data_IF_273372769347
#
_entry.id   IF_273372769347
#
_cell.length_a   1.000
_cell.length_b   1.000
_cell.length_c   1.000
_cell.angle_alpha   90.00
_cell.angle_beta   90.00
_cell.angle_gamma   90.00
#
_symmetry.space_group_name_H-M   'P 1'
#
loop_
_entity.id
_entity.type
_entity.pdbx_description
1 polymer ?
#
# COMPACT_ATOMS: atom_id res chain seq x y z
N UNK A 1 9.66 -6.23 -8.23
CA UNK A 1 8.64 -6.39 -8.54
C UNK A 1 7.75 -5.52 -7.04
N UNK A 2 6.69 -5.17 -7.14
CA UNK A 2 6.21 -4.04 -6.97
C UNK A 2 4.28 -4.59 -6.59
N UNK A 3 4.33 -4.36 -5.06
CA UNK A 3 3.05 -4.87 -4.45
C UNK A 3 2.20 -3.83 -4.79
N UNK A 4 0.88 -4.14 -5.80
CA UNK A 4 -0.10 -3.63 -5.54
C UNK A 4 -1.43 -3.96 -4.64
N UNK A 5 -2.41 -3.37 -4.50
CA UNK A 5 -3.63 -3.76 -3.68
C UNK A 5 -4.58 -3.12 -4.55
N UNK A 6 -5.94 -3.64 -4.28
CA UNK A 6 -7.10 -3.15 -4.81
C UNK A 6 -8.31 -3.17 -4.16
N UNK A 7 -8.93 -2.45 -3.49
CA UNK A 7 -9.71 -2.12 -2.25
C UNK A 7 -11.27 -2.92 -2.67
N UNK A 8 -11.70 -3.23 -1.34
CA UNK A 8 -13.03 -3.81 -1.74
C UNK A 8 -13.67 -2.91 -1.60
N UNK A 9 -14.09 -1.72 -1.21
CA UNK A 9 -15.15 -0.93 -1.34
C UNK A 9 -14.67 0.49 -0.75
N UNK A 10 -15.08 1.52 -1.51
CA UNK A 10 -14.84 3.34 -1.41
C UNK A 10 -14.74 3.81 -3.40
N UNK A 11 -14.07 4.44 -3.36
CA UNK A 11 -14.16 5.32 -4.76
C UNK A 11 -12.98 4.47 -5.94
N UNK A 12 -11.94 3.80 -5.04
CA UNK A 12 -11.21 3.53 -6.05
C UNK A 12 -11.57 1.95 -6.00
N UNK A 13 -12.42 1.61 -5.33
CA UNK A 13 -12.89 0.09 -5.93
C UNK A 13 -13.87 -0.10 -6.84
N UNK A 14 -14.62 1.05 -6.94
CA UNK A 14 -15.75 1.20 -8.11
C UNK A 14 -15.42 1.48 -9.47
N UNK A 15 -13.70 1.58 -9.29
CA UNK A 15 -12.99 1.52 -10.57
C UNK A 15 -12.21 0.38 -11.22
N UNK A 16 -12.12 -0.54 -9.92
CA UNK A 16 -11.45 -1.63 -9.47
C UNK A 16 -9.38 -1.03 -9.82
N UNK A 17 -9.26 -0.13 -9.60
CA UNK A 17 -8.07 0.53 -9.55
C UNK A 17 -6.71 0.21 -8.54
N UNK A 18 -6.24 -0.67 -9.61
CA UNK A 18 -4.91 -0.93 -8.65
C UNK A 18 -4.03 0.00 -8.10
N UNK A 19 -3.74 0.29 -6.94
CA UNK A 19 -2.63 0.83 -6.48
C UNK A 19 -1.60 0.52 -5.38
N UNK A 20 -0.86 1.99 -4.94
CA UNK A 20 -0.32 1.19 -4.11
C UNK A 20 -1.05 0.94 -2.63
N UNK A 21 -0.45 0.25 -1.33
CA UNK A 21 -0.94 0.03 0.00
C UNK A 21 -0.46 1.53 0.43
N UNK A 22 -1.73 1.90 1.04
CA UNK A 22 -1.83 3.37 1.35
C UNK A 22 -3.10 3.67 3.01
N UNK A 23 -2.34 4.33 3.71
CA UNK A 23 -2.79 4.94 4.43
C UNK A 23 -2.86 5.75 5.62
N UNK A 24 -3.08 6.43 6.56
CA UNK A 24 -3.00 7.65 7.20
C UNK A 24 -2.12 7.38 8.20
N UNK A 25 -0.82 7.95 8.58
CA UNK A 25 0.00 8.63 9.78
C UNK A 25 -1.29 9.10 10.83
N UNK A 26 -0.64 8.27 12.15
CA UNK A 26 -1.16 8.82 13.34
C UNK A 26 -0.62 9.26 13.94
N UNK A 27 -1.45 10.73 14.63
CA UNK A 27 -0.39 11.40 15.39
C UNK A 27 0.43 10.64 16.23
N UNK A 28 1.63 11.38 16.12
CA UNK A 28 2.93 11.04 16.67
C UNK A 28 3.49 10.41 16.42
N UNK A 29 3.37 9.35 15.54
CA UNK A 29 3.68 8.08 14.25
C UNK A 29 4.68 8.83 13.02
N UNK A 30 5.73 8.23 13.33
CA UNK A 30 6.72 8.00 12.59
C UNK A 30 6.70 7.69 11.27
N UNK A 31 6.57 8.17 9.69
CA UNK A 31 6.42 8.04 8.45
C UNK A 31 6.70 6.88 8.42
N UNK A 32 7.97 5.95 8.68
CA UNK A 32 8.65 4.97 8.21
C UNK A 32 7.64 3.50 8.66
N UNK A 33 6.95 3.95 10.48
CA UNK A 33 6.38 3.03 11.21
C UNK A 33 5.32 2.84 10.88
N UNK A 34 4.38 3.93 10.04
CA UNK A 34 2.85 4.24 9.19
C UNK A 34 3.07 3.41 8.28
N UNK A 35 4.05 3.10 7.16
CA UNK A 35 4.39 2.69 6.00
C UNK A 35 4.39 1.28 6.26
N UNK A 36 5.43 0.98 6.98
CA UNK A 36 5.53 -0.46 7.34
C UNK A 36 4.31 -1.45 8.02
N UNK A 37 3.64 -0.67 9.47
CA UNK A 37 2.07 -1.19 9.86
C UNK A 37 0.95 -1.22 8.42
N UNK A 38 1.12 -0.27 7.30
CA UNK A 38 -0.11 0.01 7.13
C UNK A 38 0.25 -1.85 5.64
N UNK A 39 1.34 -2.02 5.01
CA UNK A 39 1.48 -2.81 4.57
C UNK A 39 1.29 -3.86 5.35
N UNK A 40 1.89 -4.47 6.53
CA UNK A 40 0.65 -5.40 7.27
C UNK A 40 0.01 -5.55 7.46
N UNK A 41 -0.88 -4.52 8.02
CA UNK A 41 -2.79 -4.43 8.22
C UNK A 41 -2.93 -5.16 7.18
N UNK A 42 -2.81 -4.42 5.77
CA UNK A 42 -3.50 -4.34 4.52
C UNK A 42 -3.26 -6.12 3.70
N UNK A 43 -2.37 -6.23 4.10
CA UNK A 43 -1.50 -7.35 3.26
C UNK A 43 -0.78 -8.51 4.10
N UNK A 44 0.05 -8.56 4.75
CA UNK A 44 0.20 -9.93 5.57
C UNK A 44 2.01 -9.43 5.45
N UNK A 45 2.23 -8.74 4.21
CA UNK A 45 4.08 -8.67 4.44
C UNK A 45 4.18 -7.83 5.47
N UNK A 46 5.70 -8.65 5.71
CA UNK A 46 6.92 -7.76 6.44
C UNK A 46 7.82 -7.53 5.66
N UNK A 47 8.09 -5.88 5.74
CA UNK A 47 8.63 -5.12 5.21
C UNK A 47 9.31 -4.36 5.88
N UNK A 48 10.93 -3.66 5.52
CA UNK A 48 11.59 -2.66 6.28
C UNK A 48 11.53 -1.74 5.42
N UNK A 49 11.56 -0.37 6.17
CA UNK A 49 11.35 0.67 5.52
C UNK A 49 12.65 0.97 4.87
N UNK A 50 13.10 1.86 3.64
CA UNK A 50 14.40 1.64 2.82
C UNK A 50 14.76 3.58 2.71
N UNK A 51 13.68 4.06 2.04
CA UNK A 51 13.50 5.70 2.15
C UNK A 51 12.53 6.14 1.72
N UNK A 52 12.09 7.45 1.65
CA UNK A 52 11.08 8.32 1.21
C UNK A 52 11.78 8.68 -0.34
N UNK A 53 10.49 8.51 -1.49
CA UNK A 53 10.75 8.50 -2.90
C UNK A 53 10.38 9.77 -3.38
N UNK A 54 9.38 9.90 -2.84
CA UNK A 54 8.86 11.55 -3.01
C UNK A 54 7.88 11.86 -1.79
N UNK A 55 7.72 13.10 -1.92
CA UNK A 55 6.46 13.89 -1.11
C UNK A 55 5.48 14.75 -2.11
N UNK A 56 4.18 14.99 -1.94
CA UNK A 56 3.41 15.40 -2.20
C UNK A 56 2.56 15.98 -1.52
N UNK A 57 2.46 17.81 -1.84
CA UNK A 57 1.56 18.66 -0.86
C UNK A 57 0.55 19.36 -1.37
N UNK A 58 -0.78 18.91 -1.15
CA UNK A 58 -1.65 19.93 -1.72
C UNK A 58 -2.82 20.32 -0.63
N UNK A 59 -2.84 21.63 -1.57
CA UNK A 59 -3.57 22.61 -0.70
C UNK A 59 -5.46 22.27 -0.63
N UNK A 60 -6.30 22.20 0.07
CA UNK A 60 -7.55 22.15 0.04
C UNK A 60 -7.92 20.66 -0.78
N UNK A 61 -7.08 19.54 -0.24
CA UNK A 61 -7.34 18.58 -0.68
C UNK A 61 -9.07 18.00 -0.45
N UNK A 62 -8.89 16.89 -1.38
CA UNK A 62 -10.24 16.11 -1.93
C UNK A 62 -10.97 15.49 -0.95
N UNK A 63 -10.56 15.42 0.39
CA UNK A 63 -11.35 14.83 1.75
C UNK A 63 -12.78 16.08 2.07
N UNK A 64 -13.27 15.35 3.20
CA UNK A 64 -14.28 16.06 3.42
C UNK A 64 -14.04 17.19 4.89
N UNK A 65 -12.30 17.35 4.76
CA UNK A 65 -12.34 18.42 5.44
C UNK A 65 -11.93 19.60 4.85
N UNK A 66 -12.25 19.87 3.87
CA UNK A 66 -12.37 21.28 2.70
C UNK A 66 -11.34 21.99 3.10
N UNK A 67 -10.36 22.25 4.26
CA UNK A 67 -9.69 23.77 4.79
C UNK A 67 -8.24 23.27 5.18
N UNK A 68 -7.92 22.45 4.54
CA UNK A 68 -6.76 21.56 5.36
C UNK A 68 -5.77 21.13 4.59
N UNK A 69 -4.39 21.52 4.69
CA UNK A 69 -3.34 20.33 3.53
C UNK A 69 -3.25 19.25 3.76
N UNK A 70 -2.71 18.56 2.99
CA UNK A 70 -2.79 17.35 2.77
C UNK A 70 -0.87 16.80 2.27
N UNK A 71 -0.71 15.90 3.03
CA UNK A 71 1.17 15.58 2.89
C UNK A 71 0.36 13.92 2.60
N UNK A 72 1.20 13.80 1.67
CA UNK A 72 1.53 12.47 0.63
C UNK A 72 3.04 11.90 0.96
N UNK A 73 3.24 10.89 1.42
CA UNK A 73 4.79 10.01 1.31
C UNK A 73 4.59 8.76 1.00
N UNK A 74 5.64 8.55 -0.38
CA UNK A 74 5.31 7.53 -1.30
C UNK A 74 6.81 7.41 -0.48
N UNK A 75 6.93 5.90 -0.06
CA UNK A 75 8.37 5.30 0.78
C UNK A 75 8.45 4.00 -0.23
N UNK A 76 9.56 3.65 -0.14
CA UNK A 76 10.34 2.11 -0.82
C UNK A 76 10.14 1.59 0.89
N UNK A 77 9.87 0.73 0.64
CA UNK A 77 9.85 -0.19 1.05
C UNK A 77 10.49 -1.65 0.66
N UNK A 78 11.68 -2.35 1.69
CA UNK A 78 12.07 -3.34 0.95
C UNK A 78 11.41 -4.78 1.77
N UNK A 79 10.75 -5.74 1.27
CA UNK A 79 10.08 -7.09 1.68
C UNK A 79 11.23 -7.93 2.54
N UNK A 80 11.09 -8.39 3.53
CA UNK A 80 11.84 -9.17 4.40
C UNK A 80 11.64 -10.98 3.50
N UNK A 81 13.32 -10.76 2.25
CA UNK A 81 13.20 -12.22 1.62
C UNK A 81 13.47 -13.30 2.80
N UNK A 82 14.08 -12.96 3.94
CA UNK A 82 14.31 -14.50 4.82
C UNK A 82 13.45 -14.91 5.65
N UNK A 83 12.16 -13.96 5.71
CA UNK A 83 10.31 -14.62 6.02
C UNK A 83 10.14 -15.36 4.90
N UNK A 84 9.84 -17.04 5.73
CA UNK A 84 9.28 -17.92 4.83
C UNK A 84 8.15 -17.78 4.52
N UNK A 85 7.05 -16.84 4.87
CA UNK A 85 5.71 -16.54 4.79
C UNK A 85 5.56 -15.55 3.60
N UNK A 86 6.22 -14.33 3.64
CA UNK A 86 6.93 -13.45 2.42
C UNK A 86 7.35 -14.31 1.21
N UNK A 87 8.36 -15.38 1.34
CA UNK A 87 9.00 -16.16 0.28
C UNK A 87 7.95 -17.32 -0.53
N UNK A 88 7.07 -17.95 0.49
CA UNK A 88 5.59 -18.33 -0.34
C UNK A 88 4.67 -17.51 -1.13
N UNK A 89 4.29 -16.16 -0.76
CA UNK A 89 3.54 -15.80 -1.72
C UNK A 89 4.02 -14.92 -2.83
N UNK A 90 5.48 -14.70 -2.50
CA UNK A 90 6.19 -13.95 -3.61
C UNK A 90 5.79 -13.95 -5.11
N UNK A 91 5.59 -15.19 -5.23
CA UNK A 91 5.59 -16.07 -6.57
C UNK A 91 3.86 -16.49 -6.87
N UNK A 92 3.11 -16.29 -5.80
CA UNK A 92 1.70 -16.38 -6.64
C UNK A 92 1.43 -15.50 -7.28
N UNK A 93 0.15 -15.79 -8.33
CA UNK A 93 -0.27 -15.05 -9.14
C UNK A 93 -1.68 -13.94 -8.12
N UNK A 94 -1.91 -14.12 -6.78
CA UNK A 94 -2.34 -13.32 -5.98
C UNK A 94 -2.44 -13.34 -4.72
N UNK A 95 -1.75 -12.76 -3.63
CA UNK A 95 -2.11 -13.12 -2.30
C UNK A 95 -3.19 -14.21 -1.78
N UNK A 96 -3.16 -15.03 -0.80
CA UNK A 96 -4.04 -15.69 -0.17
C UNK A 96 -4.79 -14.40 0.37
N UNK A 97 -6.33 -14.79 0.45
CA UNK A 97 -7.16 -14.14 1.28
C UNK A 97 -6.92 -14.12 2.83
N UNK A 98 -6.63 -14.70 3.16
CA UNK A 98 -6.01 -14.83 5.21
C UNK A 98 -5.14 -13.92 4.90
N UNK A 99 -4.27 -13.40 4.53
CA UNK A 99 -3.33 -12.14 4.38
C UNK A 99 -3.79 -11.39 4.15
N UNK A 100 -5.41 -10.86 4.10
CA UNK A 100 -5.62 -9.37 3.83
C UNK A 100 -6.99 -9.19 4.59
N UNK A 101 -6.56 -7.75 4.50
CA UNK A 101 -7.60 -7.18 5.45
C UNK A 101 -9.15 -7.06 4.90
N UNK A 102 -9.33 -8.43 4.71
CA UNK A 102 -11.08 -8.76 4.08
C UNK A 102 -12.02 -7.18 4.09
N UNK A 103 -12.06 -6.11 5.22
CA UNK A 103 -12.76 -5.18 4.85
C UNK A 103 -12.34 -4.01 4.15
N UNK A 104 -11.15 -3.86 3.97
CA UNK A 104 -10.68 -3.19 3.11
C UNK A 104 -9.91 -3.70 1.95
N UNK A 105 -9.49 -4.41 1.82
CA UNK A 105 -8.48 -5.26 0.45
C UNK A 105 -9.31 -6.23 -0.05
N UNK A 106 -9.40 -6.21 -1.50
CA UNK A 106 -10.08 -7.47 -2.20
C UNK A 106 -9.25 -8.44 -2.72
N UNK A 107 -8.47 -7.63 -3.03
CA UNK A 107 -7.33 -8.66 -3.88
C UNK A 107 -5.70 -7.65 -3.94
N UNK A 108 -4.83 -8.56 -4.05
CA UNK A 108 -3.38 -8.14 -3.93
C UNK A 108 -2.21 -8.99 -4.95
N UNK A 109 -1.43 -7.86 -5.16
CA UNK A 109 -0.33 -9.23 -5.80
C UNK A 109 1.14 -8.64 -6.44
N UNK A 110 2.04 -9.30 -6.53
CA UNK A 110 3.05 -8.91 -6.78
C UNK A 110 3.57 -8.51 -8.45
N UNK A 111 3.98 -7.04 -9.12
CA UNK A 111 3.69 -6.91 -10.60
C UNK A 111 4.93 -6.51 -10.96
N UNK A 112 5.98 -6.77 -11.55
CA UNK A 112 7.07 -6.82 -12.35
C UNK A 112 6.96 -4.67 -12.41
N UNK A 113 7.57 -4.22 -11.94
CA UNK A 113 7.80 -2.87 -12.37
C UNK A 113 7.78 -2.28 -13.40
N UNK A 114 7.77 -2.80 -14.56
CA UNK A 114 7.94 -2.41 -16.00
C UNK A 114 6.36 -2.56 -16.17
N UNK A 115 5.72 -3.34 -16.07
CA UNK A 115 3.85 -3.68 -16.37
C UNK A 115 3.29 -2.62 -15.22
N UNK A 116 3.63 -1.38 -14.48
CA UNK A 116 2.92 -0.94 -13.56
C UNK A 116 1.92 0.24 -14.43
N UNK A 117 2.63 0.59 -15.43
CA UNK A 117 2.05 1.54 -16.94
C UNK A 117 0.27 1.03 -17.28
N UNK A 118 0.44 -0.55 -17.08
CA UNK A 118 -0.16 -1.14 -18.25
C UNK A 118 -1.79 -1.29 -16.54
N UNK A 119 -1.58 -1.11 -15.72
CA UNK A 119 -2.08 -1.60 -14.79
C UNK A 119 -2.67 -0.50 -13.59
N UNK A 120 -2.18 0.75 -13.74
CA UNK A 120 -2.63 1.72 -12.60
C UNK A 120 -3.26 3.06 -13.75
#
# INVERSE_FOLDING_TARGET
RVLLVQEATGPAASIRLWKLVTGLVEAGEEIENAAMREVYEETGITATFERVLAVRHTHRGTTELGSRSDLFWVCILRMDEDNEANKAVLNLPMLPQSYLQASEIKEAKFVPHQQLHDIT
#
